data_IF_248933631128
#
_entry.id   IF_248933631128
#
_cell.length_a   1.000
_cell.length_b   1.000
_cell.length_c   1.000
_cell.angle_alpha   90.00
_cell.angle_beta   90.00
_cell.angle_gamma   90.00
#
_symmetry.space_group_name_H-M   'P 1'
#
loop_
_entity.id
_entity.type
_entity.pdbx_description
1 polymer ?
#
# COMPACT_ATOMS: atom_id res chain seq x y z
N UNK A 1 -4.65 -19.45 -8.13
CA UNK A 1 -4.69 -17.99 -7.41
C UNK A 1 -5.71 -18.00 -6.75
N UNK A 2 -5.59 -18.16 -5.59
CA UNK A 2 -7.10 -17.70 -4.69
C UNK A 2 -7.58 -16.41 -4.47
N UNK A 3 -9.02 -16.29 -4.37
CA UNK A 3 -9.46 -14.75 -4.27
C UNK A 3 -9.76 -15.01 -2.79
N UNK A 4 -9.05 -13.51 -2.53
CA UNK A 4 -9.85 -13.15 -1.24
C UNK A 4 -10.92 -11.64 -1.39
N UNK A 5 -12.21 -11.34 -1.56
CA UNK A 5 -12.79 -10.67 -1.61
C UNK A 5 -12.68 -10.61 -3.33
N UNK A 6 -12.30 -9.36 -3.91
CA UNK A 6 -11.84 -9.11 -4.86
C UNK A 6 -10.41 -9.06 -5.25
N UNK A 7 -9.94 -9.15 -4.43
CA UNK A 7 -7.99 -9.99 -4.67
C UNK A 7 -8.06 -11.07 -5.01
N UNK A 8 -6.89 -11.33 -5.56
CA UNK A 8 -6.18 -12.78 -5.84
C UNK A 8 -4.88 -12.61 -5.11
N UNK A 9 -4.52 -13.81 -4.21
CA UNK A 9 -3.24 -14.13 -3.72
C UNK A 9 -2.44 -15.42 -4.73
N UNK A 10 -1.43 -15.59 -4.64
CA UNK A 10 -0.53 -16.66 -5.41
C UNK A 10 -0.82 -17.77 -4.32
N UNK A 11 -1.46 -19.01 -4.81
CA UNK A 11 -1.76 -19.92 -4.14
C UNK A 11 -0.38 -20.97 -3.88
N UNK A 12 0.94 -20.85 -5.48
CA UNK A 12 1.59 -21.70 -5.00
C UNK A 12 2.81 -21.23 -4.38
N UNK A 13 3.05 -19.89 -4.69
CA UNK A 13 4.24 -18.95 -3.96
C UNK A 13 4.22 -19.62 -1.61
N UNK A 14 2.21 -19.20 -1.72
CA UNK A 14 1.94 -20.05 -0.47
C UNK A 14 2.48 -20.74 -0.40
N UNK A 15 2.30 -22.00 -0.18
CA UNK A 15 2.70 -23.39 -0.72
C UNK A 15 4.17 -23.50 -0.61
N UNK A 16 5.16 -22.87 -1.39
CA UNK A 16 6.37 -23.22 -1.28
C UNK A 16 7.18 -22.62 -0.48
N UNK A 17 6.37 -21.02 0.40
CA UNK A 17 6.69 -20.53 1.38
C UNK A 17 6.74 -21.14 2.78
N UNK A 18 5.31 -21.81 2.88
CA UNK A 18 4.88 -22.32 4.19
C UNK A 18 5.78 -24.04 4.23
N UNK A 19 6.51 -25.19 2.98
CA UNK A 19 6.61 -25.77 2.70
C UNK A 19 7.80 -26.03 4.27
N UNK A 20 7.47 -27.39 4.74
CA UNK A 20 8.72 -27.88 6.01
C UNK A 20 8.91 -27.01 7.14
N UNK A 21 8.24 -26.09 7.38
CA UNK A 21 8.07 -24.89 8.67
C UNK A 21 6.91 -24.98 9.19
N UNK A 22 7.07 -24.85 10.71
CA UNK A 22 5.94 -24.50 11.44
C UNK A 22 5.57 -23.29 11.16
N UNK A 23 4.38 -23.18 10.85
CA UNK A 23 4.26 -21.49 10.20
C UNK A 23 3.11 -21.04 10.75
N UNK A 24 3.20 -19.44 10.76
CA UNK A 24 1.96 -18.33 11.09
C UNK A 24 1.28 -17.49 9.95
N UNK A 25 0.12 -17.47 9.97
CA UNK A 25 -0.57 -16.48 8.93
C UNK A 25 -0.85 -15.57 9.60
N UNK A 26 -0.20 -14.05 9.49
CA UNK A 26 -1.08 -12.99 9.97
C UNK A 26 -1.58 -12.18 8.67
N UNK A 27 -2.83 -11.33 8.96
CA UNK A 27 -3.45 -10.57 8.25
C UNK A 27 -3.80 -9.54 8.20
N UNK A 28 -4.54 -8.43 7.12
CA UNK A 28 -4.77 -7.48 7.62
C UNK A 28 -6.12 -7.68 8.06
N UNK A 29 -6.68 -6.68 8.80
CA UNK A 29 -8.65 -6.95 9.09
C UNK A 29 -9.25 -7.09 8.07
N UNK A 30 -9.48 -6.57 7.15
CA UNK A 30 -10.02 -6.97 5.75
C UNK A 30 -10.11 -8.26 5.30
N UNK A 31 -8.61 -8.81 5.85
CA UNK A 31 -8.66 -10.84 5.37
C UNK A 31 -9.27 -11.65 5.78
N UNK A 32 -9.22 -11.08 7.61
CA UNK A 32 -9.79 -11.66 9.23
C UNK A 32 -10.73 -12.37 9.24
N UNK A 33 -11.82 -12.35 7.56
CA UNK A 33 -13.05 -13.01 7.19
C UNK A 33 -12.89 -14.06 6.53
N UNK A 34 -11.55 -14.09 5.53
CA UNK A 34 -11.38 -15.10 5.22
C UNK A 34 -9.97 -16.12 5.47
N UNK A 35 -9.86 -15.73 6.59
CA UNK A 35 -8.76 -16.90 7.42
C UNK A 35 -8.78 -18.39 7.44
N UNK A 36 -10.06 -18.89 8.11
CA UNK A 36 -10.56 -20.20 7.47
C UNK A 36 -10.19 -21.02 6.34
N UNK A 37 -10.28 -20.33 5.00
CA UNK A 37 -10.55 -20.20 3.80
C UNK A 37 -8.92 -20.36 3.42
N UNK A 38 -8.45 -20.07 4.20
CA UNK A 38 -6.59 -20.14 4.01
C UNK A 38 -5.65 -21.11 4.62
N UNK A 39 -6.73 -21.11 5.87
CA UNK A 39 -5.91 -22.31 6.70
C UNK A 39 -6.70 -23.55 6.49
N UNK A 40 -7.71 -23.72 5.67
CA UNK A 40 -8.49 -24.85 5.41
C UNK A 40 -7.81 -25.69 3.83
N UNK A 41 -6.92 -23.93 2.85
CA UNK A 41 -6.32 -24.75 1.94
C UNK A 41 -4.62 -24.95 2.47
N UNK A 42 -4.20 -24.71 2.94
CA UNK A 42 -3.20 -25.16 3.88
C UNK A 42 -3.29 -26.54 4.59
N UNK A 43 -4.33 -26.93 5.24
CA UNK A 43 -4.29 -28.48 5.45
C UNK A 43 -4.71 -28.85 4.34
N UNK A 44 -5.84 -29.04 3.95
CA UNK A 44 -5.64 -29.76 2.43
C UNK A 44 -4.20 -29.82 1.70
N UNK A 45 -3.09 -29.37 1.49
CA UNK A 45 -2.35 -29.56 0.99
C UNK A 45 -1.02 -29.79 1.93
N UNK A 46 -1.63 -30.18 3.07
CA UNK A 46 -0.39 -31.31 4.52
C UNK A 46 0.28 -30.33 5.22
N UNK A 47 -0.14 -28.94 5.69
CA UNK A 47 0.54 -27.92 5.99
C UNK A 47 -0.36 -27.03 7.23
N UNK A 48 0.15 -27.64 8.34
CA UNK A 48 -0.67 -26.89 9.37
C UNK A 48 -0.11 -25.52 9.95
N UNK A 49 -0.80 -24.43 10.25
CA UNK A 49 -0.82 -23.18 10.41
C UNK A 49 -1.29 -22.29 10.97
N UNK A 50 -0.84 -21.95 12.56
CA UNK A 50 -1.64 -21.11 13.53
C UNK A 50 -1.84 -19.38 12.08
N UNK A 51 -2.88 -18.98 13.24
CA UNK A 51 -3.78 -17.75 12.72
C UNK A 51 -2.90 -17.01 13.91
N UNK A 52 -2.30 -15.96 13.52
CA UNK A 52 -1.99 -14.58 14.23
C UNK A 52 -3.39 -13.77 14.16
N UNK A 53 -3.50 -13.56 15.67
CA UNK A 53 -5.37 -13.08 16.19
C UNK A 53 -4.86 -11.51 16.16
N UNK A 54 -3.77 -10.89 16.00
CA UNK A 54 -3.16 -9.69 16.67
C UNK A 54 -3.24 -8.69 15.52
N UNK A 55 -3.79 -6.91 15.94
CA UNK A 55 -3.68 -6.17 14.37
C UNK A 55 -2.38 -6.37 13.65
N UNK A 56 -2.71 -5.92 12.61
CA UNK A 56 -1.29 -6.13 11.54
C UNK A 56 -2.20 -4.80 10.30
N UNK A 57 -0.95 -3.93 10.71
CA UNK A 57 -1.21 -2.09 9.92
C UNK A 57 0.13 -2.42 9.13
N UNK A 58 0.43 -3.33 9.02
CA UNK A 58 1.49 -3.41 7.67
C UNK A 58 3.19 -4.12 8.19
N UNK A 59 3.97 -3.69 6.82
CA UNK A 59 5.15 -4.89 7.55
C UNK A 59 6.48 -4.30 8.48
N UNK A 60 6.14 -3.10 9.05
CA UNK A 60 6.37 -2.17 10.04
C UNK A 60 6.02 -3.23 11.51
N UNK A 61 4.91 -3.60 11.10
CA UNK A 61 4.24 -4.33 12.48
C UNK A 61 5.17 -5.69 12.69
N UNK A 62 6.09 -5.96 12.71
CA UNK A 62 6.73 -7.58 13.12
C UNK A 62 6.73 -7.73 14.67
N UNK A 63 5.75 -8.94 14.62
CA UNK A 63 6.40 -9.76 16.26
C UNK A 63 7.28 -11.08 15.88
N UNK A 64 7.86 -11.45 17.35
CA UNK A 64 8.26 -12.24 17.24
C UNK A 64 7.90 -13.30 18.10
N UNK A 65 7.78 -14.27 17.60
CA UNK A 65 7.42 -16.10 18.26
C UNK A 65 8.64 -16.91 18.22
N UNK A 66 8.60 -17.32 19.19
CA UNK A 66 9.76 -18.40 19.89
C UNK A 66 9.61 -20.02 18.81
N UNK A 67 8.12 -19.70 19.03
CA UNK A 67 7.49 -21.47 18.75
C UNK A 67 7.31 -21.12 16.69
N UNK A 68 7.07 -20.23 16.35
CA UNK A 68 7.05 -20.22 14.87
C UNK A 68 8.15 -20.02 14.05
N UNK A 69 8.51 -20.72 13.07
CA UNK A 69 9.68 -20.49 12.20
C UNK A 69 9.40 -20.09 11.10
N UNK A 70 8.39 -19.41 11.11
CA UNK A 70 8.05 -18.63 9.89
C UNK A 70 6.58 -17.93 10.00
N UNK A 71 6.69 -16.99 9.68
CA UNK A 71 5.55 -16.23 9.32
C UNK A 71 5.13 -15.55 8.39
N UNK A 72 4.21 -15.80 7.85
CA UNK A 72 3.59 -15.13 6.34
C UNK A 72 2.55 -14.39 6.52
N UNK A 73 2.93 -13.63 5.65
CA UNK A 73 2.09 -12.12 6.13
C UNK A 73 1.30 -11.84 4.61
N UNK A 74 -0.05 -12.22 4.72
CA UNK A 74 -0.66 -11.98 3.26
C UNK A 74 -1.80 -10.73 3.37
N UNK A 75 -1.41 -9.74 1.84
CA UNK A 75 -1.95 -8.82 1.95
C UNK A 75 -0.86 -7.36 1.83
N UNK A 76 0.26 -7.84 2.21
CA UNK A 76 1.40 -6.76 2.22
C UNK A 76 2.41 -7.18 1.19
N UNK A 77 3.50 -5.89 1.13
CA UNK A 77 4.72 -6.30 0.48
C UNK A 77 5.54 -5.87 2.05
N UNK A 78 6.91 -6.55 1.44
CA UNK A 78 8.17 -6.35 1.99
C UNK A 78 8.55 -5.02 2.69
N UNK A 79 9.05 -4.32 3.93
CA UNK A 79 9.55 -3.10 3.75
C UNK A 79 11.18 -3.82 3.77
N UNK A 80 12.24 -3.04 2.50
CA UNK A 80 13.67 -4.13 2.07
C UNK A 80 14.50 -4.12 3.87
N UNK A 81 14.17 -2.76 3.97
CA UNK A 81 15.31 -1.88 5.63
C UNK A 81 14.89 -2.96 6.78
N UNK A 82 13.94 -4.04 6.65
CA UNK A 82 13.39 -4.37 7.77
C UNK A 82 13.72 -6.10 7.53
N UNK A 83 14.29 -6.37 6.48
CA UNK A 83 14.32 -7.59 6.46
C UNK A 83 15.47 -8.88 6.93
N UNK A 84 16.31 -7.81 7.67
CA UNK A 84 17.47 -8.67 8.72
C UNK A 84 17.13 -8.11 9.86
N UNK A 85 16.02 -7.69 10.18
CA UNK A 85 15.44 -7.80 11.65
C UNK A 85 13.98 -8.67 12.01
N UNK A 86 13.61 -9.38 10.85
CA UNK A 86 12.29 -9.64 10.97
C UNK A 86 12.71 -11.43 11.84
N UNK A 87 12.34 -11.22 12.89
CA UNK A 87 12.72 -12.94 13.58
C UNK A 87 11.42 -13.29 13.97
N UNK A 88 11.03 -14.17 14.13
CA UNK A 88 11.48 -15.28 12.82
C UNK A 88 11.19 -14.85 11.75
N UNK A 89 11.69 -15.75 10.56
CA UNK A 89 11.92 -15.64 9.19
C UNK A 89 10.32 -14.62 8.48
N UNK A 90 10.14 -13.81 8.37
CA UNK A 90 8.74 -13.27 7.35
C UNK A 90 8.97 -13.47 5.71
N UNK A 91 7.76 -14.26 5.28
CA UNK A 91 7.47 -13.94 3.74
C UNK A 91 6.53 -13.18 3.51
N UNK A 92 6.14 -12.33 2.63
CA UNK A 92 5.15 -11.51 1.88
C UNK A 92 4.29 -12.25 0.89
N UNK A 93 3.30 -12.44 0.89
CA UNK A 93 2.27 -12.90 0.06
C UNK A 93 0.92 -11.62 -0.57
N UNK A 94 1.57 -11.14 -1.23
CA UNK A 94 0.90 -9.58 -2.03
C UNK A 94 -0.35 -9.96 -2.67
N UNK A 95 -2.15 -9.28 -1.88
CA UNK A 95 -2.85 -9.56 -2.59
C UNK A 95 -3.14 -8.41 -3.35
N UNK A 96 -2.90 -8.96 -4.59
CA UNK A 96 -3.46 -8.85 -6.08
C UNK A 96 -4.72 -8.33 -6.22
N UNK A 97 -5.00 -6.73 -6.79
CA UNK A 97 -6.58 -6.44 -7.89
C UNK A 97 -6.05 -6.19 -9.11
N UNK A 98 -6.43 -6.89 -10.48
CA UNK A 98 -6.33 -6.81 -11.31
C UNK A 98 -7.85 -5.91 -12.05
N UNK A 99 -7.51 -5.15 -13.06
CA UNK A 99 -8.27 -4.34 -13.67
C UNK A 99 -7.80 -4.11 -15.05
N UNK A 100 -8.92 -3.10 -15.86
CA UNK A 100 -8.81 -3.02 -17.06
C UNK A 100 -7.70 -1.31 -17.23
N UNK A 101 -7.15 -1.08 -17.41
CA UNK A 101 -6.14 -0.24 -17.43
C UNK A 101 -7.38 1.25 -18.40
N UNK A 102 -7.76 0.89 -19.12
CA UNK A 102 -8.51 1.40 -20.24
C UNK A 102 -9.52 2.61 -19.44
N UNK A 103 -10.25 2.48 -18.27
CA UNK A 103 -10.46 3.71 -17.99
C UNK A 103 -10.34 4.89 -17.35
N UNK A 104 -8.42 4.53 -17.64
CA UNK A 104 -7.51 6.01 -17.31
C UNK A 104 -7.76 7.01 -17.81
N UNK A 105 -8.70 6.78 -19.19
CA UNK A 105 -8.96 7.18 -20.15
C UNK A 105 -10.02 8.78 -19.56
N UNK A 106 -10.82 8.56 -18.08
CA UNK A 106 -11.58 9.14 -17.30
C UNK A 106 -10.78 10.19 -16.75
N UNK A 107 -9.58 10.03 -16.50
CA UNK A 107 -8.28 10.64 -16.00
C UNK A 107 -7.33 12.15 -17.21
N UNK A 108 -7.71 11.66 -18.27
CA UNK A 108 -6.77 12.75 -18.92
C UNK A 108 -7.12 14.07 -19.00
N UNK A 109 -8.81 14.70 -18.39
CA UNK A 109 -8.83 15.90 -18.61
C UNK A 109 -8.53 16.86 -17.08
N UNK A 110 -8.00 15.76 -16.37
CA UNK A 110 -7.34 16.27 -15.28
C UNK A 110 -5.81 16.34 -15.11
N UNK A 111 -5.24 15.90 -16.18
CA UNK A 111 -3.43 15.74 -16.07
C UNK A 111 -3.07 16.84 -16.91
N UNK A 112 -2.00 17.03 -16.83
CA UNK A 112 -0.97 17.57 -17.58
C UNK A 112 0.29 16.81 -18.04
N UNK A 113 0.47 17.14 -19.17
CA UNK A 113 1.35 16.24 -19.98
C UNK A 113 2.41 15.37 -19.27
N UNK A 114 3.17 15.51 -18.39
CA UNK A 114 4.22 14.84 -17.47
C UNK A 114 3.66 14.71 -16.12
N UNK A 115 3.18 13.35 -16.35
CA UNK A 115 2.59 12.69 -15.18
C UNK A 115 3.41 11.73 -14.18
N UNK A 116 3.36 12.04 -12.68
CA UNK A 116 3.70 11.36 -11.69
C UNK A 116 3.27 10.11 -11.17
N UNK A 117 3.50 8.68 -11.75
CA UNK A 117 2.97 7.76 -11.39
C UNK A 117 2.95 6.91 -10.06
N UNK A 118 2.03 6.87 -9.58
CA UNK A 118 2.20 6.25 -7.72
C UNK A 118 1.09 5.61 -7.36
N UNK A 119 1.43 4.43 -6.90
CA UNK A 119 0.61 3.52 -6.51
C UNK A 119 0.83 3.23 -4.83
N UNK A 120 -0.27 2.02 -4.30
CA UNK A 120 -0.03 1.26 -3.23
C UNK A 120 0.03 -0.21 -3.97
N UNK A 121 0.37 -1.33 -2.53
CA UNK A 121 0.68 -2.50 -2.71
C UNK A 121 -0.09 -3.12 -4.00
N UNK A 122 -1.46 -3.21 -3.28
CA UNK A 122 -2.52 -4.12 -4.33
C UNK A 122 -2.62 -4.34 -5.89
N UNK A 123 -1.75 -2.70 -6.41
CA UNK A 123 -2.09 -2.44 -7.70
C UNK A 123 -0.69 -2.40 -8.19
N UNK A 124 0.11 -2.46 -7.34
CA UNK A 124 2.09 -2.32 -7.93
C UNK A 124 1.89 -3.42 -9.32
N UNK A 125 1.71 -3.98 -9.44
CA UNK A 125 1.36 -5.26 -10.07
C UNK A 125 1.23 -4.48 -11.95
N UNK A 126 0.06 -3.59 -11.85
CA UNK A 126 -0.62 -2.85 -13.08
C UNK A 126 0.19 -1.50 -13.62
N UNK A 127 1.40 -1.56 -12.42
CA UNK A 127 1.66 0.39 -12.01
C UNK A 127 2.76 0.25 -14.00
N UNK A 128 3.63 -0.93 -14.25
CA UNK A 128 4.18 -0.97 -16.08
C UNK A 128 3.04 -0.59 -16.58
N UNK A 129 1.99 -1.67 -17.21
CA UNK A 129 0.45 -1.62 -17.61
C UNK A 129 0.39 -0.39 -17.69
N UNK A 130 0.23 0.82 -16.75
CA UNK A 130 -0.82 1.65 -16.33
C UNK A 130 0.38 2.62 -16.92
N UNK A 131 1.48 2.97 -16.83
CA UNK A 131 2.51 3.64 -17.39
C UNK A 131 2.97 3.48 -19.02
N UNK A 132 2.56 2.49 -19.34
CA UNK A 132 2.63 2.43 -20.99
C UNK A 132 1.44 2.73 -21.87
N UNK A 133 0.06 2.66 -21.25
CA UNK A 133 -1.06 2.74 -21.15
C UNK A 133 -1.04 4.51 -21.38
N UNK A 134 -0.44 5.34 -20.48
CA UNK A 134 -0.21 6.93 -20.46
C UNK A 134 0.65 7.28 -21.45
N UNK A 135 1.24 6.64 -21.63
CA UNK A 135 2.68 7.08 -22.57
C UNK A 135 1.75 6.93 -24.11
N UNK A 136 1.24 5.83 -24.70
CA UNK A 136 1.08 5.50 -25.78
C UNK A 136 -0.60 6.62 -26.19
N UNK A 137 -0.83 7.38 -25.12
CA UNK A 137 -1.58 8.30 -25.65
C UNK A 137 -1.17 10.04 -25.19
N UNK A 138 0.32 9.93 -24.94
CA UNK A 138 0.92 10.93 -25.36
C UNK A 138 0.93 11.62 -24.21
N UNK A 139 1.55 11.06 -22.78
CA UNK A 139 2.18 11.76 -21.97
C UNK A 139 3.12 11.22 -21.46
N UNK A 140 4.18 11.87 -20.97
CA UNK A 140 5.19 11.54 -20.30
C UNK A 140 5.12 11.37 -18.69
N UNK A 141 5.49 9.94 -18.90
CA UNK A 141 5.32 9.49 -17.61
C UNK A 141 6.67 9.04 -16.66
N UNK A 142 6.32 9.36 -15.61
CA UNK A 142 7.56 9.49 -14.54
C UNK A 142 6.99 8.10 -13.32
N UNK A 143 8.21 7.69 -12.55
CA UNK A 143 8.14 6.73 -11.97
C UNK A 143 9.34 6.76 -10.78
N UNK A 144 8.58 7.45 -9.63
CA UNK A 144 10.31 7.64 -8.70
C UNK A 144 10.71 5.89 -8.07
N UNK A 145 12.05 6.22 -7.78
CA UNK A 145 12.73 5.08 -7.27
C UNK A 145 12.07 4.38 -5.68
N UNK A 146 12.64 3.41 -5.62
CA UNK A 146 11.76 2.98 -4.20
C UNK A 146 12.69 3.44 -3.02
N UNK A 147 12.22 3.45 -2.40
CA UNK A 147 13.18 4.15 -0.89
C UNK A 147 13.07 3.15 0.29
N UNK A 148 14.27 2.71 0.92
CA UNK A 148 14.44 1.92 2.02
C UNK A 148 12.94 1.52 2.21
N UNK A 149 12.28 1.54 2.58
CA UNK A 149 10.93 0.85 2.93
C UNK A 149 9.76 0.36 2.14
N UNK A 150 10.00 0.84 0.50
CA UNK A 150 9.20 0.35 -0.43
C UNK A 150 9.36 -0.45 -1.07
N UNK A 151 8.89 -2.01 -1.40
CA UNK A 151 9.65 -3.11 -2.34
C UNK A 151 9.41 -2.60 -3.49
N UNK A 152 9.01 -1.13 -4.53
CA UNK A 152 8.68 -1.43 -5.75
C UNK A 152 8.78 0.03 -6.20
N UNK A 153 9.18 0.30 -7.04
CA UNK A 153 9.45 1.63 -7.75
C UNK A 153 7.91 2.29 -7.94
N UNK A 154 7.67 3.54 -7.60
CA UNK A 154 6.40 4.41 -7.71
C UNK A 154 5.47 3.65 -6.48
N UNK A 155 5.49 2.80 -5.68
CA UNK A 155 5.19 3.10 -4.38
C UNK A 155 5.19 3.55 -3.63
N UNK A 156 3.85 4.08 -2.74
CA UNK A 156 3.93 4.94 -1.64
C UNK A 156 3.76 4.40 -0.28
N UNK A 157 3.84 4.92 0.84
CA UNK A 157 3.24 4.07 2.36
C UNK A 157 2.45 5.81 2.58
N UNK A 158 1.64 5.35 3.55
CA UNK A 158 0.67 6.25 4.65
C UNK A 158 2.02 7.16 4.97
N UNK A 159 3.42 6.41 5.66
CA UNK A 159 4.63 6.69 6.55
C UNK A 159 5.72 7.59 5.51
N UNK A 160 5.75 7.32 3.84
CA UNK A 160 6.88 7.24 3.08
C UNK A 160 6.34 7.99 1.58
N UNK A 161 6.42 9.43 1.38
CA UNK A 161 6.20 9.60 -0.37
C UNK A 161 7.57 10.07 -0.59
N UNK A 162 8.51 9.15 -0.31
CA UNK A 162 10.42 9.67 -1.07
C UNK A 162 10.22 9.00 -2.23
N UNK A 163 9.54 7.95 -2.89
CA UNK A 163 9.23 7.65 -4.77
C UNK A 163 8.61 9.37 -5.06
N UNK A 164 7.86 9.37 -4.73
CA UNK A 164 6.82 10.35 -5.62
C UNK A 164 7.82 11.91 -5.42
N UNK A 165 8.33 12.35 -4.32
CA UNK A 165 9.30 12.77 -4.13
C UNK A 165 10.39 13.23 -5.09
N UNK A 166 10.92 11.63 -5.32
CA UNK A 166 12.45 12.33 -6.29
C UNK A 166 11.53 12.40 -7.90
N UNK A 167 10.74 12.32 -7.90
CA UNK A 167 10.29 12.85 -9.42
C UNK A 167 9.45 14.15 -9.65
N UNK A 168 9.27 14.97 -8.23
CA UNK A 168 8.06 15.49 -8.21
C UNK A 168 8.61 16.95 -8.57
N UNK A 169 9.46 17.33 -9.23
CA UNK A 169 10.47 18.55 -9.72
C UNK A 169 9.70 18.44 -11.36
N UNK A 170 9.67 17.07 -12.01
CA UNK A 170 9.70 16.90 -13.41
C UNK A 170 8.00 17.18 -14.16
N UNK A 171 7.20 16.67 -13.17
CA UNK A 171 6.21 16.36 -13.08
C UNK A 171 4.84 17.94 -13.16
N UNK A 172 3.52 17.79 -13.74
CA UNK A 172 2.88 18.73 -13.36
C UNK A 172 1.86 18.20 -12.76
N UNK A 173 1.33 16.79 -13.00
CA UNK A 173 0.26 16.51 -11.71
C UNK A 173 0.93 14.70 -11.54
N UNK A 174 0.47 14.37 -10.20
CA UNK A 174 0.43 12.70 -9.61
C UNK A 174 -0.73 11.90 -10.49
N UNK A 175 -0.86 11.31 -10.69
CA UNK A 175 -1.69 9.90 -10.97
C UNK A 175 -1.35 8.95 -9.90
N UNK A 176 -2.20 8.99 -8.95
CA UNK A 176 -2.64 7.83 -8.11
C UNK A 176 -3.12 6.39 -7.93
N UNK A 177 -3.03 5.44 -8.47
CA UNK A 177 -3.51 3.95 -8.85
C UNK A 177 -4.01 3.59 -7.47
N UNK A 178 -5.26 3.62 -6.97
CA UNK A 178 -5.49 2.75 -5.66
C UNK A 178 -6.79 3.68 -5.10
N UNK A 179 -7.49 2.81 -4.29
CA UNK A 179 -8.89 3.61 -3.39
C UNK A 179 -8.22 4.06 -2.14
N UNK A 180 -9.55 4.53 -1.21
CA UNK A 180 -8.79 5.50 -0.30
C UNK A 180 -8.56 7.03 -0.82
N UNK A 181 -9.01 7.92 0.30
CA UNK A 181 -7.99 9.36 0.50
C UNK A 181 -6.78 9.20 0.78
N UNK A 182 -6.48 8.09 2.16
CA UNK A 182 -5.47 8.73 2.91
C UNK A 182 -4.36 8.86 2.31
N UNK A 183 -3.68 8.08 1.66
CA UNK A 183 -2.35 8.11 0.90
C UNK A 183 -2.17 10.02 -0.49
N UNK A 184 -3.53 9.55 -1.29
CA UNK A 184 -3.31 10.87 -2.00
C UNK A 184 -3.62 12.27 -1.29
N UNK A 185 -3.98 12.11 -0.12
CA UNK A 185 -4.15 13.31 0.85
C UNK A 185 -2.94 13.50 0.84
N UNK A 186 -2.26 12.72 1.57
CA UNK A 186 -1.07 13.00 2.17
C UNK A 186 0.07 12.84 1.48
N UNK A 187 -0.28 12.85 -0.09
CA UNK A 187 1.01 12.92 -0.83
C UNK A 187 0.44 14.61 -1.77
N UNK A 188 -0.80 15.01 -1.46
CA UNK A 188 -1.23 16.32 -1.37
C UNK A 188 -0.27 17.37 -0.63
N UNK A 189 -0.40 16.91 0.66
CA UNK A 189 0.04 17.50 1.91
C UNK A 189 1.39 18.00 1.76
N UNK A 190 2.01 16.30 1.29
CA UNK A 190 3.66 16.22 1.55
C UNK A 190 4.16 16.90 0.52
N UNK A 191 4.11 17.32 -0.80
CA UNK A 191 4.50 17.47 -1.77
C UNK A 191 3.91 19.00 -2.95
N UNK A 192 2.64 19.46 -2.33
CA UNK A 192 2.01 20.71 -2.76
C UNK A 192 1.45 20.47 -4.32
N UNK A 193 1.79 19.36 -4.82
CA UNK A 193 1.02 19.28 -6.17
C UNK A 193 0.20 18.82 -6.23
N UNK A 194 -0.80 18.84 -7.39
CA UNK A 194 -2.38 18.54 -7.66
C UNK A 194 -2.18 16.86 -7.71
N UNK A 195 -2.78 16.46 -7.40
CA UNK A 195 -3.11 14.43 -7.13
C UNK A 195 -3.95 14.27 -7.51
N UNK A 196 -4.49 13.20 -8.34
CA UNK A 196 -5.84 12.62 -9.52
C UNK A 196 -5.56 11.78 -8.73
N UNK A 197 -6.83 10.74 -8.21
CA UNK A 197 -6.49 9.37 -7.81
C UNK A 197 -7.75 8.74 -8.80
N UNK A 198 -7.26 8.03 -9.27
CA UNK A 198 -7.83 6.86 -10.23
C UNK A 198 -8.08 5.21 -9.19
N UNK A 199 -9.30 5.41 -8.75
CA UNK A 199 -9.91 3.83 -8.24
C UNK A 199 -10.21 3.00 -9.33
N UNK A 200 -9.36 2.30 -9.40
CA UNK A 200 -10.24 0.78 -10.05
C UNK A 200 -11.03 -0.06 -9.82
N UNK A 201 -11.68 0.44 -8.36
CA UNK A 201 -12.46 -0.51 -7.14
C UNK A 201 -13.97 -0.04 -8.26
N UNK A 202 -13.92 1.36 -7.85
CA UNK A 202 -15.28 2.35 -8.41
C UNK A 202 -15.14 3.18 -9.34
N UNK A 203 -14.01 2.51 -10.55
CA UNK A 203 -14.15 2.46 -11.60
C UNK A 203 -14.05 4.02 -11.98
N UNK A 204 -13.67 5.17 -11.00
CA UNK A 204 -14.19 6.84 -11.06
C UNK A 204 -12.39 7.50 -10.25
N UNK A 205 -12.58 8.88 -11.03
CA UNK A 205 -11.76 9.28 -10.91
C UNK A 205 -11.80 10.94 -9.61
N UNK A 206 -11.15 10.99 -8.70
CA UNK A 206 -11.24 12.10 -8.14
C UNK A 206 -10.03 12.86 -8.01
N UNK A 207 -10.27 14.36 -7.70
CA UNK A 207 -9.06 15.58 -8.11
C UNK A 207 -9.47 16.16 -7.05
N UNK A 208 -10.53 17.14 -7.46
CA UNK A 208 -11.22 17.79 -6.66
C UNK A 208 -11.40 17.90 -4.82
N UNK A 209 -11.86 16.55 -4.72
CA UNK A 209 -11.97 15.85 -3.55
C UNK A 209 -10.64 16.15 -2.81
N UNK A 210 -9.81 15.53 -3.76
CA UNK A 210 -8.18 15.60 -2.43
C UNK A 210 -7.93 16.86 -2.17
N UNK A 211 -8.33 18.12 -2.47
CA UNK A 211 -7.41 19.87 -2.01
C UNK A 211 -8.75 19.86 -1.58
N UNK A 212 -9.89 19.25 -1.25
CA UNK A 212 -10.79 19.48 0.33
C UNK A 212 -10.21 19.03 1.17
N UNK A 213 -10.27 17.52 0.58
CA UNK A 213 -10.39 17.05 1.91
C UNK A 213 -8.87 17.28 2.96
N UNK A 214 -7.45 17.52 2.01
CA UNK A 214 -6.47 18.15 2.67
C UNK A 214 -6.43 19.72 3.13
N UNK A 215 -7.60 20.50 2.77
CA UNK A 215 -7.92 21.58 3.60
C UNK A 215 -8.78 21.15 5.15
N UNK A 216 -9.71 20.26 4.73
CA UNK A 216 -10.50 20.10 6.09
C UNK A 216 -9.29 19.64 7.15
N UNK A 217 -8.37 18.64 6.69
CA UNK A 217 -7.40 18.16 7.74
C UNK A 217 -6.59 19.65 8.08
N UNK A 218 -5.96 20.17 7.22
CA UNK A 218 -5.03 21.57 8.16
C UNK A 218 -6.08 21.82 9.01
N UNK A 219 -6.86 22.40 8.83
CA UNK A 219 -8.10 23.32 9.67
C UNK A 219 -8.21 22.13 11.40
N UNK A 220 -8.25 20.83 10.80
CA UNK A 220 -8.35 19.91 12.35
C UNK A 220 -6.97 20.45 13.15
N UNK A 221 -5.87 20.22 11.99
CA UNK A 221 -4.73 19.87 12.61
C UNK A 221 -3.70 21.41 13.34
N UNK A 222 -4.60 22.63 12.72
CA UNK A 222 -4.12 23.74 13.31
C UNK A 222 -5.19 24.00 14.73
N UNK A 223 -6.22 23.37 14.65
CA UNK A 223 -7.05 23.36 15.92
C UNK A 223 -6.31 22.67 16.98
N UNK A 224 -5.85 22.04 16.68
CA UNK A 224 -5.40 20.92 17.45
C UNK A 224 -4.03 21.54 18.21
N UNK A 225 -3.05 22.23 17.14
CA UNK A 225 -1.78 23.02 17.18
C UNK A 225 -2.21 23.94 18.05
N UNK A 226 -3.12 24.60 17.92
CA UNK A 226 -3.84 25.74 19.31
C UNK A 226 -3.97 25.63 20.74
N UNK A 227 -4.63 24.14 20.60
CA UNK A 227 -5.62 23.71 21.91
C UNK A 227 -4.35 23.41 22.93
N UNK A 228 -3.32 23.00 22.33
CA UNK A 228 -1.78 23.06 22.73
C UNK A 228 -1.08 24.00 22.98
N UNK A 229 -1.25 24.80 22.68
CA UNK A 229 -0.25 26.14 22.72
C UNK A 229 -0.42 26.70 23.99
N UNK A 230 -1.04 26.40 24.81
CA UNK A 230 -1.30 26.93 26.64
C UNK A 230 -0.43 25.58 27.30
N UNK A 231 -0.67 24.36 26.37
CA UNK A 231 -0.10 23.12 27.45
C UNK A 231 1.47 23.45 28.00
N UNK A 232 1.92 23.00 28.98
CA UNK A 232 2.88 22.90 30.11
C UNK A 232 3.48 22.12 29.94
N UNK A 233 3.25 20.90 29.91
CA UNK A 233 3.76 19.30 29.86
C UNK A 233 3.05 18.43 28.71
N UNK A 234 4.37 18.09 28.18
CA UNK A 234 4.29 17.45 26.66
C UNK A 234 4.74 15.67 27.20
N UNK A 235 4.17 14.52 26.81
CA UNK A 235 4.51 13.40 26.46
C UNK A 235 4.81 13.01 25.24
N UNK A 236 5.91 12.33 24.73
CA UNK A 236 6.48 11.78 23.56
C UNK A 236 6.16 10.15 23.60
N UNK A 237 5.39 9.59 22.69
CA UNK A 237 5.36 8.57 22.21
C UNK A 237 6.21 8.28 21.72
N UNK A 238 6.74 7.33 21.61
CA UNK A 238 7.55 5.85 20.77
C UNK A 238 6.72 4.95 20.57
N UNK A 239 6.73 4.26 19.40
CA UNK A 239 6.75 2.76 19.19
C UNK A 239 8.17 1.83 19.33
N UNK A 240 7.56 0.52 20.14
CA UNK A 240 9.24 -0.15 19.75
C UNK A 240 9.26 -0.81 19.07
#
# INVERSE_FOLDING_TARGET
MMKLKYYEIDEERLLEEAKGKKIAIKLPEGFIPYATKILDFLEENGIKAFLLAESCYGACDFVSYKEIEKIICIGEAEMPYLRKKYEPEVAFIEARYDFDVSFLNKAFKFLGKKVGLVSITPYMHKLKECKEYLEKNGYEVFIGKKSRRTAYDGQILGCDFSSAISISNYIDAFLFIGDGFFHPVGLYLAIKKNVVVANPIEKRIYAEEIKKEADKILKKRYAMIAKAMDAEKFGIIVSR
#
